data_IF_555438624183
#
_entry.id   IF_555438624183
#
_cell.length_a   1.000
_cell.length_b   1.000
_cell.length_c   1.000
_cell.angle_alpha   90.00
_cell.angle_beta   90.00
_cell.angle_gamma   90.00
#
_symmetry.space_group_name_H-M   'P 1'
#
loop_
_entity.id
_entity.type
_entity.pdbx_description
1 polymer ?
#
# COMPACT_ATOMS: atom_id res chain seq x y z
N UNK A 1 11.41 -3.39 22.01
CA UNK A 1 11.28 -3.87 21.10
C UNK A 1 9.62 -4.09 20.50
N UNK A 2 9.06 -3.69 19.97
CA UNK A 2 7.76 -3.95 19.25
C UNK A 2 7.07 -5.45 19.06
N UNK A 3 6.68 -6.39 20.30
CA UNK A 3 6.30 -7.53 19.77
C UNK A 3 6.02 -7.36 18.18
N UNK A 4 6.46 -8.22 17.64
CA UNK A 4 6.31 -8.73 16.17
C UNK A 4 4.65 -9.49 16.21
N UNK A 5 3.30 -8.83 16.26
CA UNK A 5 2.20 -9.55 16.13
C UNK A 5 2.35 -10.46 14.73
N UNK A 6 2.60 -12.02 14.50
CA UNK A 6 1.99 -12.58 13.91
C UNK A 6 1.32 -12.26 12.71
N UNK A 7 1.09 -11.30 12.30
CA UNK A 7 0.44 -10.47 11.39
C UNK A 7 -0.20 -11.67 9.59
N UNK A 8 -0.58 -12.05 9.79
CA UNK A 8 -0.98 -12.97 8.18
C UNK A 8 -1.76 -12.10 7.50
N UNK A 9 -0.97 -12.36 6.22
CA UNK A 9 -1.44 -11.67 4.66
C UNK A 9 -2.89 -11.33 4.50
N UNK A 10 -3.90 -11.93 4.43
CA UNK A 10 -4.83 -12.00 4.06
C UNK A 10 -5.87 -10.73 5.40
N UNK A 11 -5.12 -10.75 6.49
CA UNK A 11 -5.75 -9.41 6.86
C UNK A 11 -5.04 -8.29 6.34
N UNK A 12 -4.01 -8.59 6.21
CA UNK A 12 -3.54 -6.97 5.26
C UNK A 12 -3.94 -6.75 3.83
N UNK A 13 -4.74 -7.65 3.41
CA UNK A 13 -5.09 -8.02 1.75
C UNK A 13 -6.92 -7.42 2.45
N UNK A 14 -7.88 -8.27 3.07
CA UNK A 14 -9.04 -7.16 3.64
C UNK A 14 -8.77 -5.80 3.75
N UNK A 15 -7.95 -5.47 4.50
CA UNK A 15 -7.65 -3.93 5.05
C UNK A 15 -7.45 -3.09 4.26
N UNK A 16 -6.59 -3.43 3.10
CA UNK A 16 -6.35 -3.04 1.78
C UNK A 16 -7.45 -2.71 0.71
N UNK A 17 -8.40 -4.07 0.94
CA UNK A 17 -9.62 -4.15 -0.11
C UNK A 17 -10.85 -3.45 0.58
N UNK A 18 -10.64 -2.79 1.99
CA UNK A 18 -12.00 -2.05 2.95
C UNK A 18 -11.93 -1.03 2.59
N UNK A 19 -10.36 -0.65 2.79
CA UNK A 19 -9.61 1.26 3.05
C UNK A 19 -9.51 1.54 1.48
N UNK A 20 -9.11 0.73 0.50
CA UNK A 20 -9.09 1.26 -0.97
C UNK A 20 -10.01 0.21 -1.86
N UNK A 21 -10.94 -0.64 -1.52
CA UNK A 21 -11.67 -1.18 -2.53
C UNK A 21 -12.92 -0.49 -2.91
N UNK A 22 -13.14 0.82 -2.73
CA UNK A 22 -14.02 1.83 -3.14
C UNK A 22 -13.53 3.10 -3.98
N UNK A 23 -12.47 2.99 -4.30
CA UNK A 23 -11.30 4.24 -4.88
C UNK A 23 -12.71 4.75 -5.97
N UNK A 24 -12.96 6.26 -5.92
CA UNK A 24 -13.84 6.39 -7.15
C UNK A 24 -12.86 6.14 -8.40
N UNK A 25 -13.63 5.64 -9.46
CA UNK A 25 -12.93 5.80 -10.49
C UNK A 25 -12.52 6.83 -11.41
N UNK A 26 -12.15 7.95 -10.63
CA UNK A 26 -11.56 9.36 -11.30
C UNK A 26 -10.27 9.42 -10.49
N UNK A 27 -10.03 8.85 -9.17
CA UNK A 27 -8.79 8.38 -8.41
C UNK A 27 -7.76 7.60 -8.75
N UNK A 28 -6.95 8.06 -10.06
CA UNK A 28 -6.03 7.49 -10.78
C UNK A 28 -5.15 6.06 -9.52
N UNK A 29 -4.71 6.56 -7.79
CA UNK A 29 -4.32 5.36 -7.45
C UNK A 29 -4.09 6.24 -6.02
N UNK A 30 -3.63 4.87 -5.62
CA UNK A 30 -3.03 5.25 -3.89
C UNK A 30 -1.91 6.15 -3.75
N UNK A 31 -1.53 6.98 -3.08
CA UNK A 31 -0.18 7.88 -3.01
C UNK A 31 0.16 6.90 -2.00
N UNK A 32 1.69 6.55 -1.90
CA UNK A 32 2.25 5.46 -1.43
C UNK A 32 2.62 6.01 0.65
N UNK A 33 2.89 7.03 0.76
CA UNK A 33 2.75 7.56 2.37
C UNK A 33 1.39 7.49 2.70
N UNK A 34 0.36 8.42 2.25
CA UNK A 34 -1.23 8.14 2.37
C UNK A 34 -1.24 6.47 2.82
N UNK A 35 -1.13 5.32 1.85
CA UNK A 35 -1.22 4.40 2.14
C UNK A 35 -0.29 3.39 2.92
N UNK A 36 0.98 3.86 3.63
CA UNK A 36 1.52 3.31 4.64
C UNK A 36 0.95 3.99 6.35
N UNK A 37 0.77 5.15 5.99
CA UNK A 37 0.44 5.77 7.15
C UNK A 37 -1.78 5.48 7.27
N UNK A 38 -1.76 4.67 6.67
CA UNK A 38 -2.87 3.86 7.20
C UNK A 38 -2.78 2.80 7.28
N UNK A 39 -1.95 2.18 7.00
CA UNK A 39 -1.49 0.86 7.08
C UNK A 39 -0.64 0.72 8.48
N UNK A 40 0.31 1.71 8.99
CA UNK A 40 0.54 1.51 10.22
C UNK A 40 -0.60 2.02 11.48
N UNK A 41 -1.35 3.46 11.01
CA UNK A 41 -2.75 3.43 11.71
C UNK A 41 -2.97 1.98 12.20
N UNK A 42 -3.59 0.67 11.32
CA UNK A 42 -4.27 -0.37 11.54
C UNK A 42 -3.90 -1.27 12.40
N UNK A 43 -2.68 -0.79 12.48
CA UNK A 43 -1.03 -1.69 13.48
C UNK A 43 -1.01 -3.14 12.86
N UNK A 44 -1.38 -3.16 11.82
CA UNK A 44 -0.88 -4.42 10.76
C UNK A 44 0.09 -4.18 9.85
N UNK A 45 1.07 -2.85 9.85
CA UNK A 45 2.30 -2.52 9.32
C UNK A 45 3.10 -1.65 10.26
N UNK A 46 4.30 -1.91 10.57
CA UNK A 46 5.28 -0.97 11.60
C UNK A 46 6.39 -0.54 10.17
N UNK A 47 6.04 1.03 10.11
CA UNK A 47 7.31 1.76 9.03
C UNK A 47 8.59 1.36 9.41
N UNK A 48 8.97 0.84 8.16
CA UNK A 48 10.37 0.35 7.53
C UNK A 48 10.70 -1.04 7.49
N UNK A 49 9.54 -1.63 7.98
CA UNK A 49 9.29 -3.14 7.77
C UNK A 49 9.13 -3.65 6.54
N UNK A 50 10.14 -3.77 5.56
CA UNK A 50 10.03 -4.26 4.10
C UNK A 50 9.82 -5.66 4.37
N UNK A 51 9.16 -6.22 2.91
CA UNK A 51 9.18 -7.88 3.36
C UNK A 51 8.01 -8.44 3.99
N UNK A 52 7.18 -7.53 4.96
CA UNK A 52 6.31 -7.56 5.97
C UNK A 52 4.77 -8.62 4.80
N UNK A 53 4.33 -9.05 5.94
CA UNK A 53 2.83 -9.60 5.52
C UNK A 53 2.22 -8.60 4.31
N UNK A 54 2.20 -6.76 4.71
CA UNK A 54 1.79 -6.06 4.11
C UNK A 54 2.30 -5.53 3.07
N UNK A 55 3.50 -6.13 2.93
CA UNK A 55 4.02 -5.75 1.52
C UNK A 55 4.03 -7.03 0.57
N UNK A 56 3.66 -8.31 1.16
CA UNK A 56 3.09 -9.29 0.80
C UNK A 56 1.72 -8.92 0.00
N UNK A 57 0.96 -8.63 0.60
CA UNK A 57 -0.62 -8.46 0.62
C UNK A 57 -0.36 -7.29 -0.66
N UNK A 58 -0.11 -6.20 -0.79
CA UNK A 58 0.26 -4.91 -1.38
C UNK A 58 0.28 -5.73 -2.89
N UNK A 59 1.10 -6.69 -3.00
CA UNK A 59 2.16 -6.78 -4.31
C UNK A 59 0.62 -8.01 -4.70
N UNK A 60 -0.06 -8.81 -3.72
CA UNK A 60 -0.55 -9.92 -4.42
C UNK A 60 -2.16 -8.69 -4.98
N UNK A 61 -2.34 -7.40 -4.78
CA UNK A 61 -3.51 -6.94 -4.85
C UNK A 61 -3.49 -5.41 -5.33
N UNK A 62 -2.38 -5.09 -5.44
CA UNK A 62 -2.16 -4.05 -6.40
C UNK A 62 -0.71 -4.11 -7.10
N UNK A 63 -0.70 -2.72 -8.24
CA UNK A 63 0.62 -3.16 -9.18
C UNK A 63 1.18 -1.25 -8.56
N UNK A 64 2.09 -1.11 -8.53
CA UNK A 64 3.07 0.21 -8.06
C UNK A 64 3.13 0.62 -9.68
N UNK A 65 2.82 2.09 -10.21
CA UNK A 65 3.23 2.50 -11.37
C UNK A 65 3.48 3.80 -10.42
N UNK A 66 4.95 4.12 -11.68
CA UNK A 66 5.78 5.20 -11.74
C UNK A 66 5.53 6.56 -12.59
N UNK A 67 5.20 7.54 -11.85
CA UNK A 67 4.99 9.24 -12.64
C UNK A 67 5.94 9.66 -13.00
N UNK A 68 5.93 9.85 -14.43
CA UNK A 68 7.17 10.78 -14.41
C UNK A 68 6.64 12.34 -15.20
N UNK A 69 7.66 13.05 -15.17
CA UNK A 69 7.44 14.82 -15.58
C UNK A 69 7.62 14.39 -17.09
N UNK A 70 7.42 15.17 -18.41
CA UNK A 70 7.38 15.08 -19.58
C UNK A 70 8.98 15.15 -20.42
N UNK A 71 9.73 15.03 -19.41
CA UNK A 71 11.60 14.77 -19.38
C UNK A 71 11.68 13.45 -18.63
N UNK A 72 10.65 12.62 -18.07
CA UNK A 72 11.14 11.31 -18.37
C UNK A 72 11.30 11.57 -16.74
N UNK A 73 11.59 12.44 -15.82
CA UNK A 73 12.15 12.21 -14.41
C UNK A 73 11.16 11.86 -13.54
N UNK A 74 11.61 11.15 -12.71
CA UNK A 74 10.59 10.76 -11.57
C UNK A 74 10.04 11.34 -10.43
N UNK A 75 8.73 11.40 -10.81
CA UNK A 75 7.94 12.67 -9.70
C UNK A 75 7.46 11.84 -8.62
N UNK A 76 6.60 10.76 -8.39
CA UNK A 76 6.10 9.64 -7.63
C UNK A 76 5.64 8.25 -8.13
N UNK A 77 5.63 7.62 -6.75
CA UNK A 77 4.90 6.25 -7.37
C UNK A 77 3.66 5.99 -6.94
N UNK A 78 2.87 5.23 -7.30
CA UNK A 78 1.32 5.18 -6.93
C UNK A 78 0.68 3.74 -6.77
N UNK A 79 -0.04 3.27 -5.91
CA UNK A 79 -0.39 1.99 -6.14
C UNK A 79 -1.73 1.74 -6.59
N UNK A 80 -1.89 1.45 -7.56
CA UNK A 80 -3.13 1.00 -8.48
C UNK A 80 -4.02 -0.51 -7.92
N UNK A 81 -5.13 -0.71 -7.89
CA UNK A 81 -5.43 -1.65 -7.00
C UNK A 81 -5.56 -2.60 -8.66
N UNK A 82 -5.39 -3.56 -8.41
CA UNK A 82 -5.90 -4.71 -9.13
C UNK A 82 -7.47 -5.15 -9.67
#
# INVERSE_FOLDING_TARGET
MKKTKNIKVEWCENFIKSTFGKIPKFAKGIETNCFFEMAEKSGLYIKGTYGSSMSKALENIAEVKIVQDDNGNYMYSTFYMK
#
